data_IF_094845906321
#
_entry.id   IF_094845906321
#
_cell.length_a   1.000
_cell.length_b   1.000
_cell.length_c   1.000
_cell.angle_alpha   90.00
_cell.angle_beta   90.00
_cell.angle_gamma   90.00
#
_symmetry.space_group_name_H-M   'P 1'
#
loop_
_entity.id
_entity.type
_entity.pdbx_description
1 polymer ?
#
# COMPACT_ATOMS: atom_id res chain seq x y z
N UNK A 1 3.46 11.65 -5.55
CA UNK A 1 3.06 10.00 -5.84
C UNK A 1 1.72 9.53 -4.49
N UNK A 2 0.56 9.65 -4.99
CA UNK A 2 -0.81 9.19 -3.96
C UNK A 2 -1.30 8.29 -3.98
N UNK A 3 -1.34 7.31 -2.29
CA UNK A 3 -1.76 6.15 -2.11
C UNK A 3 -3.23 6.24 -2.00
N UNK A 4 -3.89 5.41 -2.70
CA UNK A 4 -5.56 5.40 -2.42
C UNK A 4 -5.50 3.85 -2.05
N UNK A 5 -6.31 3.55 -0.80
CA UNK A 5 -6.86 2.44 -0.49
C UNK A 5 -7.85 1.84 -0.83
N UNK A 6 -8.01 0.93 -1.37
CA UNK A 6 -9.67 0.12 -1.54
C UNK A 6 -10.71 0.29 -0.45
N UNK A 7 -11.98 0.25 -0.43
CA UNK A 7 -12.59 0.02 0.64
C UNK A 7 -12.69 -0.84 1.49
N UNK A 8 -12.48 -2.38 1.22
CA UNK A 8 -11.40 -3.39 1.52
C UNK A 8 -10.68 -2.68 2.84
N UNK A 9 -9.02 -2.05 1.86
CA UNK A 9 -8.02 -2.23 2.87
C UNK A 9 -8.52 -0.57 3.50
N UNK A 10 -9.18 0.04 3.59
CA UNK A 10 -9.48 1.24 4.20
C UNK A 10 -10.38 0.81 5.40
N UNK A 11 -11.36 -0.50 5.42
CA UNK A 11 -12.31 -1.08 6.77
C UNK A 11 -11.07 -1.72 7.32
N UNK A 12 -10.31 -2.44 6.97
CA UNK A 12 -9.17 -3.48 7.59
C UNK A 12 -7.90 -2.18 8.57
N UNK A 13 -7.85 -0.75 7.81
CA UNK A 13 -7.00 -0.21 8.33
C UNK A 13 -7.96 0.94 9.63
N UNK A 14 -9.24 1.20 9.50
CA UNK A 14 -10.18 1.50 10.54
C UNK A 14 -10.39 0.89 11.39
N UNK A 15 -10.26 -0.57 11.26
CA UNK A 15 -10.76 -1.09 12.41
C UNK A 15 -8.80 -1.66 13.31
N UNK A 16 -7.81 -1.25 13.32
CA UNK A 16 -7.15 -1.08 14.03
C UNK A 16 -6.51 0.30 15.11
N UNK A 17 -6.50 0.13 15.97
CA UNK A 17 -5.90 1.39 16.42
C UNK A 17 -5.13 2.62 15.89
N UNK A 18 -5.11 3.59 16.02
CA UNK A 18 -4.98 4.71 15.57
C UNK A 18 -3.36 4.81 15.25
N UNK A 19 -2.50 4.39 16.28
CA UNK A 19 -0.96 4.39 16.21
C UNK A 19 -0.57 3.54 15.37
N UNK A 20 -1.47 2.22 15.24
CA UNK A 20 -1.26 1.21 14.70
C UNK A 20 -1.35 1.33 12.94
N UNK A 21 -2.27 2.62 12.59
CA UNK A 21 -2.91 2.66 11.25
C UNK A 21 -1.83 3.27 10.91
N UNK A 22 -0.85 3.85 12.17
CA UNK A 22 0.09 5.53 11.26
C UNK A 22 1.23 4.75 11.12
N UNK A 23 1.56 3.57 11.40
CA UNK A 23 2.65 2.89 11.22
C UNK A 23 2.62 1.65 10.09
N UNK A 24 1.66 1.74 9.70
CA UNK A 24 1.37 0.07 8.41
C UNK A 24 1.01 1.06 7.66
N UNK A 25 0.40 1.93 7.56
CA UNK A 25 0.67 3.40 6.36
C UNK A 25 2.13 3.97 6.24
N UNK A 26 2.78 3.96 6.91
CA UNK A 26 4.17 4.10 6.82
C UNK A 26 4.86 3.07 6.16
N UNK A 27 5.12 2.44 6.35
CA UNK A 27 5.57 0.88 5.75
C UNK A 27 4.77 0.38 4.72
N UNK A 28 3.60 0.65 4.51
CA UNK A 28 2.95 0.71 3.23
C UNK A 28 3.67 1.87 2.10
N UNK A 29 3.49 2.92 2.51
CA UNK A 29 3.97 4.33 1.76
C UNK A 29 5.30 4.11 1.44
N UNK A 30 6.03 3.57 1.91
CA UNK A 30 7.83 3.00 1.81
C UNK A 30 7.87 1.88 1.12
N UNK A 31 7.21 1.46 1.15
CA UNK A 31 7.30 -0.64 0.54
C UNK A 31 7.01 0.23 -1.09
N UNK A 32 5.68 1.20 -1.20
CA UNK A 32 5.17 1.52 -2.66
C UNK A 32 6.25 2.59 -3.09
N UNK A 33 6.61 3.55 -2.46
CA UNK A 33 7.64 4.02 -2.75
C UNK A 33 9.02 3.91 -3.40
N UNK A 34 9.14 3.00 -2.88
CA UNK A 34 10.46 1.97 -3.30
C UNK A 34 10.37 1.06 -4.47
N UNK A 35 9.38 0.56 -4.85
CA UNK A 35 9.14 0.15 -5.76
C UNK A 35 8.45 0.39 -7.17
N UNK A 36 7.56 1.86 -6.89
CA UNK A 36 7.37 2.71 -8.01
C UNK A 36 9.21 3.03 -8.44
N UNK A 37 9.78 3.65 -8.86
CA UNK A 37 10.97 3.59 -10.12
C UNK A 37 11.11 2.41 -11.11
N UNK A 38 10.70 1.43 -10.49
CA UNK A 38 10.77 0.08 -11.20
C UNK A 38 9.59 -0.75 -11.82
N UNK A 39 8.20 -0.29 -11.62
CA UNK A 39 7.05 -1.09 -12.17
C UNK A 39 6.84 -0.43 -13.27
N UNK A 40 6.89 -1.99 -14.19
CA UNK A 40 5.19 -1.46 -15.26
C UNK A 40 3.91 -1.64 -14.99
N UNK A 41 3.39 -1.17 -15.87
CA UNK A 41 2.14 -0.28 -15.74
C UNK A 41 1.27 -1.86 -15.78
N UNK A 42 0.03 -1.56 -14.79
CA UNK A 42 -0.70 -2.58 -14.35
C UNK A 42 -0.76 -3.94 -13.49
N UNK A 43 0.34 -3.99 -13.12
CA UNK A 43 1.07 -5.47 -12.60
C UNK A 43 0.23 -5.02 -11.11
N UNK A 44 -0.25 -6.30 -10.67
CA UNK A 44 -0.41 -6.76 -9.72
C UNK A 44 0.66 -6.88 -8.17
N UNK A 45 1.06 -6.37 -7.72
CA UNK A 45 2.28 -6.23 -6.61
C UNK A 45 1.60 -7.00 -4.93
N UNK A 46 1.77 -8.02 -4.62
CA UNK A 46 1.71 -8.94 -3.23
C UNK A 46 3.11 -8.85 -2.72
N UNK A 47 2.93 -8.00 -1.32
CA UNK A 47 4.00 -8.30 0.07
C UNK A 47 3.56 -8.57 1.37
N UNK A 48 4.12 -9.53 1.29
CA UNK A 48 4.10 -9.64 2.61
C UNK A 48 4.96 -8.56 3.79
N UNK A 49 4.32 -7.61 4.67
CA UNK A 49 4.66 -6.62 5.83
C UNK A 49 4.99 -7.29 6.99
N UNK A 50 5.88 -7.76 7.69
CA UNK A 50 5.94 -7.92 9.03
C UNK A 50 5.33 -6.34 9.92
N UNK A 51 4.29 -6.47 10.89
CA UNK A 51 4.43 -5.37 11.62
C UNK A 51 3.99 -6.44 13.29
N UNK A 52 3.97 -5.47 14.07
CA UNK A 52 3.99 -5.76 15.62
C UNK A 52 3.40 -7.41 15.67
N UNK A 53 4.79 -8.24 14.77
CA UNK A 53 5.26 -9.91 14.82
C UNK A 53 3.66 -10.62 14.44
N UNK A 54 2.54 -9.58 13.36
CA UNK A 54 2.20 -10.78 12.62
C UNK A 54 2.69 -10.14 10.97
N UNK A 55 2.49 -10.98 9.83
CA UNK A 55 2.47 -10.46 8.81
C UNK A 55 1.52 -10.29 8.32
N UNK A 56 1.40 -9.39 7.80
CA UNK A 56 0.39 -8.63 6.77
C UNK A 56 0.57 -8.47 5.20
N UNK A 57 -0.68 -9.22 4.46
CA UNK A 57 -0.65 -9.29 3.40
C UNK A 57 -0.99 -7.96 2.45
N UNK A 58 -0.03 -7.35 1.94
CA UNK A 58 -0.32 -6.21 0.99
C UNK A 58 -0.55 -6.46 -0.57
N UNK A 59 -1.99 -6.02 -1.10
CA UNK A 59 -1.64 -6.48 -2.63
C UNK A 59 -2.32 -4.54 -3.37
N UNK A 60 -1.26 -4.60 -3.88
CA UNK A 60 -1.34 -3.19 -5.13
C UNK A 60 -1.80 -3.25 -6.50
N UNK A 61 -2.84 -2.44 -6.89
CA UNK A 61 -2.17 -2.46 -8.41
C UNK A 61 -2.12 -0.71 -8.71
N UNK A 62 -1.39 -0.61 -9.92
CA UNK A 62 -0.81 0.40 -10.02
C UNK A 62 -1.04 1.21 -11.13
N UNK A 63 -1.19 2.22 -11.17
CA UNK A 63 -1.46 2.80 -12.43
C UNK A 63 -0.87 4.15 -12.76
N UNK A 64 -0.85 4.46 -14.41
CA UNK A 64 -0.10 5.34 -15.16
C UNK A 64 -0.06 6.62 -14.63
N UNK A 65 1.12 7.31 -13.88
CA UNK A 65 0.95 8.92 -14.37
C UNK A 65 1.62 9.61 -14.67
N UNK A 66 2.24 10.69 -14.48
CA UNK A 66 3.67 11.44 -14.74
C UNK A 66 4.82 10.92 -13.46
N UNK A 67 5.82 10.67 -13.46
CA UNK A 67 6.43 10.00 -12.14
C UNK A 67 6.64 10.63 -11.60
N UNK A 68 6.00 12.18 -11.06
CA UNK A 68 5.21 12.54 -9.75
C UNK A 68 3.97 11.78 -9.81
N UNK A 69 3.00 12.12 -10.22
CA UNK A 69 1.28 11.07 -9.96
C UNK A 69 1.49 9.83 -10.23
N UNK A 70 2.12 9.02 -9.78
CA UNK A 70 2.02 7.40 -9.58
C UNK A 70 0.65 7.50 -8.59
N UNK A 71 -0.14 6.51 -9.33
CA UNK A 71 -1.73 6.58 -8.31
C UNK A 71 -1.25 4.92 -7.77
N UNK A 72 -1.49 4.83 -7.21
CA UNK A 72 -1.14 2.80 -6.32
C UNK A 72 -2.64 3.02 -5.47
N UNK A 73 -3.05 1.62 -5.88
CA UNK A 73 -4.13 1.13 -5.54
C UNK A 73 -3.93 0.07 -4.46
N UNK A 74 -4.34 0.38 -3.27
CA UNK A 74 -4.06 -1.12 -2.27
C UNK A 74 -5.54 -1.54 -1.87
N UNK A 75 -5.48 -3.31 -2.59
CA UNK A 75 -7.08 -3.72 -2.71
C UNK A 75 -6.96 -4.64 -1.55
N UNK A 76 -5.89 -5.26 -0.63
CA UNK A 76 -5.94 -5.87 0.56
C UNK A 76 -4.87 -5.60 1.41
N UNK A 77 -5.11 -5.86 3.26
CA UNK A 77 -3.86 -5.42 3.39
C UNK A 77 -4.13 -6.42 4.62
#
# INVERSE_FOLDING_TARGET
MKITYSSAAQATLQAMHHETQTELKTLIGQWVTANAAGWELDVLQTKAIAFKGTNRTIQAKLRKGTVAEREVEILKV
#
